data_IF_082516667433
#
_entry.id   IF_082516667433
#
_cell.length_a   1.000
_cell.length_b   1.000
_cell.length_c   1.000
_cell.angle_alpha   90.00
_cell.angle_beta   90.00
_cell.angle_gamma   90.00
#
_symmetry.space_group_name_H-M   'P 1'
#
loop_
_entity.id
_entity.type
_entity.pdbx_description
1 polymer ?
#
# COMPACT_ATOMS: atom_id res chain seq x y z
N UNK A 1 -7.84 12.21 -0.94
CA UNK A 1 -8.49 10.85 -0.45
C UNK A 1 -9.43 10.56 -1.55
N UNK A 2 -10.33 9.61 -2.47
CA UNK A 2 -11.59 9.86 -2.78
C UNK A 2 -13.08 10.28 -1.17
N UNK A 3 -14.09 10.70 -1.68
CA UNK A 3 -14.67 11.71 -0.88
C UNK A 3 -15.40 10.37 0.33
N UNK A 4 -15.56 9.11 -0.57
CA UNK A 4 -16.17 7.74 -0.24
C UNK A 4 -15.45 6.97 0.89
N UNK A 5 -13.98 7.27 0.61
CA UNK A 5 -13.26 6.22 1.60
C UNK A 5 -13.12 7.04 2.99
N UNK A 6 -13.15 8.46 2.56
CA UNK A 6 -12.68 9.48 3.73
C UNK A 6 -13.89 9.48 4.71
N UNK A 7 -15.09 9.16 4.70
CA UNK A 7 -16.12 8.83 5.15
C UNK A 7 -16.30 7.63 5.47
N UNK A 8 -15.87 6.84 5.19
CA UNK A 8 -15.73 5.52 5.75
C UNK A 8 -14.29 4.83 6.48
N UNK A 9 -13.08 5.86 6.75
CA UNK A 9 -12.19 5.82 7.37
C UNK A 9 -12.27 6.58 9.06
N UNK A 10 -12.86 8.18 8.37
CA UNK A 10 -13.42 8.98 9.53
C UNK A 10 -14.59 9.34 9.33
N UNK A 11 -15.79 7.98 9.91
CA UNK A 11 -17.14 8.47 10.00
C UNK A 11 -17.38 10.34 10.70
N UNK A 12 -16.87 9.99 12.20
CA UNK A 12 -16.69 11.16 12.88
C UNK A 12 -15.89 12.25 12.65
N UNK A 13 -15.36 12.68 11.16
CA UNK A 13 -14.84 13.76 10.59
C UNK A 13 -15.48 15.09 10.71
N UNK A 14 -16.85 15.24 10.30
CA UNK A 14 -17.51 16.20 10.51
C UNK A 14 -17.60 16.43 11.92
N UNK A 15 -17.48 15.74 13.06
CA UNK A 15 -17.55 16.51 14.72
C UNK A 15 -15.59 17.11 15.04
N UNK A 16 -14.86 16.85 14.20
CA UNK A 16 -13.87 17.66 14.31
C UNK A 16 -14.11 19.25 13.85
N UNK A 17 -14.82 19.00 13.15
CA UNK A 17 -14.91 20.93 12.40
C UNK A 17 -15.98 21.98 13.30
N UNK A 18 -16.41 20.99 14.28
CA UNK A 18 -17.38 21.32 15.66
C UNK A 18 -16.67 21.76 17.00
N UNK A 19 -15.68 20.87 17.18
CA UNK A 19 -14.84 20.96 18.85
C UNK A 19 -13.47 21.24 18.77
N UNK A 20 -13.20 22.63 18.00
CA UNK A 20 -12.48 23.35 18.45
C UNK A 20 -11.89 23.71 19.76
N UNK A 21 -12.76 23.66 20.33
CA UNK A 21 -13.27 23.98 22.15
C UNK A 21 -13.26 22.66 22.85
N UNK A 22 -12.64 21.98 23.47
CA UNK A 22 -12.39 21.64 25.09
C UNK A 22 -13.18 19.74 24.76
N UNK A 23 -12.03 19.33 25.94
CA UNK A 23 -11.97 17.66 26.58
C UNK A 23 -11.59 16.40 25.05
N UNK A 24 -10.00 15.99 25.51
CA UNK A 24 -9.88 15.33 24.67
C UNK A 24 -10.38 13.52 25.12
N UNK A 25 -10.55 13.71 26.41
CA UNK A 25 -11.71 12.50 27.01
C UNK A 25 -12.44 12.04 26.38
N UNK A 26 -13.21 13.14 25.61
CA UNK A 26 -14.91 12.85 25.02
C UNK A 26 -14.51 12.68 23.62
N UNK A 27 -13.44 12.63 23.26
CA UNK A 27 -13.39 12.42 21.93
C UNK A 27 -12.70 10.68 21.67
N UNK A 28 -12.06 10.33 22.84
CA UNK A 28 -11.72 9.13 22.85
C UNK A 28 -12.46 7.93 23.49
N UNK A 29 -13.53 8.52 23.79
CA UNK A 29 -14.98 7.89 23.50
C UNK A 29 -16.14 7.65 22.83
N UNK A 30 -15.74 8.84 21.80
CA UNK A 30 -16.52 8.47 20.84
C UNK A 30 -15.75 7.73 19.48
N UNK A 31 -14.45 7.77 19.18
CA UNK A 31 -13.79 6.91 18.33
C UNK A 31 -14.19 5.78 19.41
N UNK A 32 -15.11 4.33 18.87
CA UNK A 32 -14.97 3.40 19.26
C UNK A 32 -14.02 2.14 19.48
N UNK A 33 -14.05 1.52 20.54
CA UNK A 33 -12.78 0.63 20.83
C UNK A 33 -11.35 0.22 19.76
N UNK A 34 -11.44 0.17 18.71
CA UNK A 34 -10.73 0.19 17.33
C UNK A 34 -10.96 1.24 15.87
N UNK A 35 -9.78 1.91 16.60
CA UNK A 35 -9.61 2.60 15.44
C UNK A 35 -9.13 2.56 13.75
N UNK A 36 -9.70 2.92 12.99
CA UNK A 36 -9.41 2.87 11.61
C UNK A 36 -8.15 3.83 11.21
N UNK A 37 -7.19 2.70 10.49
CA UNK A 37 -5.88 3.38 9.93
C UNK A 37 -5.61 3.20 8.20
N UNK A 38 -4.89 4.22 7.86
CA UNK A 38 -4.14 3.95 6.66
C UNK A 38 -2.95 4.02 6.98
N UNK A 39 -2.45 3.07 6.12
CA UNK A 39 -0.81 2.28 5.86
C UNK A 39 -0.38 2.33 4.60
N UNK A 40 0.57 2.50 4.20
CA UNK A 40 1.60 2.14 3.38
C UNK A 40 2.05 0.73 3.30
N UNK A 41 2.23 -0.03 2.41
CA UNK A 41 2.71 -1.59 2.71
C UNK A 41 3.75 -1.45 1.01
N UNK A 42 4.67 -2.05 1.31
CA UNK A 42 5.39 -2.69 0.39
C UNK A 42 6.42 -3.99 1.06
N UNK A 43 6.97 -4.37 -0.13
CA UNK A 43 7.94 -5.83 0.16
C UNK A 43 9.01 -5.96 -0.80
N UNK A 44 10.17 -5.91 -0.08
CA UNK A 44 11.37 -6.21 -0.83
C UNK A 44 12.05 -7.90 -0.65
N UNK A 45 12.68 -7.82 -1.39
CA UNK A 45 13.36 -9.30 -1.67
C UNK A 45 14.82 -9.14 -1.82
N UNK A 46 15.99 -9.81 -1.10
CA UNK A 46 17.20 -9.84 -1.40
C UNK A 46 17.41 -9.97 -2.83
N UNK A 47 17.09 -11.04 -3.21
CA UNK A 47 17.44 -11.19 -4.70
C UNK A 47 16.86 -10.08 -5.73
N UNK A 48 17.24 -9.23 -6.04
CA UNK A 48 16.37 -7.61 -7.14
C UNK A 48 16.38 -8.70 -8.64
N UNK A 49 15.07 -8.82 -8.97
CA UNK A 49 14.81 -9.76 -10.47
C UNK A 49 15.46 -8.65 -11.15
N UNK A 50 16.79 -9.40 -12.39
CA UNK A 50 16.73 -8.22 -13.47
C UNK A 50 15.91 -8.65 -14.65
N UNK A 51 14.66 -8.45 -14.28
CA UNK A 51 13.34 -8.92 -15.47
C UNK A 51 13.85 -10.44 -15.68
N UNK A 52 14.26 -11.61 -15.60
CA UNK A 52 14.45 -13.06 -15.70
C UNK A 52 13.86 -13.78 -15.10
N UNK A 53 14.65 -13.62 -13.83
CA UNK A 53 14.16 -14.63 -12.33
C UNK A 53 13.37 -13.64 -11.83
N UNK A 54 12.03 -14.49 -11.15
CA UNK A 54 11.67 -14.02 -9.84
C UNK A 54 11.32 -14.62 -8.59
N UNK A 55 12.63 -15.69 -8.45
CA UNK A 55 12.58 -16.45 -7.64
C UNK A 55 13.72 -16.06 -6.24
N UNK A 56 13.13 -15.44 -5.24
CA UNK A 56 13.94 -15.22 -3.87
C UNK A 56 13.76 -15.72 -2.98
N UNK A 57 14.88 -16.50 -1.92
CA UNK A 57 14.28 -17.34 -1.17
C UNK A 57 14.10 -16.30 0.05
N UNK A 58 14.29 -15.21 0.23
CA UNK A 58 13.56 -14.27 1.57
C UNK A 58 12.95 -12.97 0.75
N UNK A 59 12.10 -12.60 1.43
CA UNK A 59 11.14 -11.13 1.09
C UNK A 59 11.03 -10.51 2.61
N UNK A 60 10.92 -9.21 2.91
CA UNK A 60 10.65 -8.28 3.77
C UNK A 60 9.68 -7.32 3.81
N UNK A 61 8.57 -7.78 4.17
CA UNK A 61 7.66 -6.42 4.25
C UNK A 61 7.10 -5.60 5.39
N UNK A 62 6.96 -4.49 5.29
CA UNK A 62 6.74 -3.13 6.20
C UNK A 62 5.44 -2.96 5.62
N UNK A 63 4.35 -2.52 6.96
CA UNK A 63 3.47 -1.53 7.25
C UNK A 63 4.15 -0.17 7.67
N UNK A 64 3.62 0.66 7.06
CA UNK A 64 4.17 2.40 7.44
C UNK A 64 2.54 3.29 7.54
N UNK A 65 2.62 3.98 9.27
CA UNK A 65 1.29 4.88 9.02
C UNK A 65 1.84 6.07 8.28
N UNK A 66 0.57 6.18 7.61
CA UNK A 66 0.12 7.33 6.28
C UNK A 66 0.67 8.59 6.85
N UNK A 67 -0.01 9.13 8.33
CA UNK A 67 -0.37 10.03 9.06
C UNK A 67 1.11 10.02 9.86
N UNK A 68 1.69 9.49 10.60
CA UNK A 68 2.89 9.39 11.26
C UNK A 68 4.04 9.00 10.74
N UNK A 69 4.72 8.23 9.13
CA UNK A 69 5.26 8.20 8.86
C UNK A 69 6.17 7.21 9.01
N UNK A 70 5.72 6.51 10.17
CA UNK A 70 6.64 5.47 11.36
C UNK A 70 6.04 3.91 10.53
N UNK A 71 6.97 2.93 10.87
CA UNK A 71 6.32 1.22 11.24
C UNK A 71 5.92 1.46 11.97
N UNK A 72 5.30 0.86 11.29
CA UNK A 72 4.05 0.22 12.82
C UNK A 72 4.38 -1.63 12.67
N UNK A 73 4.42 -2.03 11.93
CA UNK A 73 5.09 -3.62 11.94
C UNK A 73 5.45 -4.15 10.27
N UNK A 74 6.45 -4.85 11.20
CA UNK A 74 6.97 -5.51 9.53
C UNK A 74 6.73 -7.62 9.57
N UNK A 75 6.84 -7.88 8.83
CA UNK A 75 6.94 -9.48 8.85
C UNK A 75 8.00 -10.05 7.28
N UNK A 76 8.73 -10.99 7.84
CA UNK A 76 9.85 -11.45 6.99
C UNK A 76 9.23 -13.36 6.66
N UNK A 77 9.55 -13.05 5.51
CA UNK A 77 8.79 -14.84 4.64
C UNK A 77 10.05 -15.39 4.22
N UNK A 78 10.75 -16.58 4.29
CA UNK A 78 11.92 -17.20 4.41
C UNK A 78 11.45 -18.64 4.01
N UNK A 79 11.95 -18.89 2.79
CA UNK A 79 11.56 -20.41 1.75
C UNK A 79 13.04 -21.46 2.03
N UNK A 80 14.21 -20.76 2.59
CA UNK A 80 15.32 -21.43 2.83
C UNK A 80 15.70 -21.13 4.13
N UNK A 81 16.60 -22.03 4.83
CA UNK A 81 17.29 -22.27 5.90
C UNK A 81 18.61 -23.01 5.23
N UNK A 82 19.48 -22.32 5.44
CA UNK A 82 21.07 -22.34 5.21
C UNK A 82 21.55 -23.75 5.84
N UNK A 83 20.88 -23.86 7.11
CA UNK A 83 21.47 -25.19 8.27
C UNK A 83 20.31 -26.41 7.61
N UNK A 84 19.70 -26.28 6.95
CA UNK A 84 19.05 -27.62 6.33
C UNK A 84 18.00 -27.66 7.77
N UNK A 85 17.67 -29.28 8.03
CA UNK A 85 17.22 -29.89 8.71
C UNK A 85 18.05 -30.50 10.21
N UNK A 86 18.90 -29.84 10.45
CA UNK A 86 19.58 -29.83 11.88
C UNK A 86 18.44 -29.58 12.85
N UNK A 87 18.19 -29.96 13.90
CA UNK A 87 17.16 -29.76 14.71
C UNK A 87 18.16 -28.47 16.12
N UNK A 88 19.14 -28.49 15.80
CA UNK A 88 19.88 -27.11 16.58
C UNK A 88 20.55 -26.32 16.24
N UNK A 89 19.70 -25.55 15.83
CA UNK A 89 19.05 -23.83 15.00
C UNK A 89 18.47 -23.20 14.98
N UNK A 90 18.08 -21.84 15.02
CA UNK A 90 17.53 -20.77 15.22
C UNK A 90 17.03 -20.90 13.39
N UNK A 91 16.13 -21.64 13.25
CA UNK A 91 15.35 -22.24 11.84
C UNK A 91 14.58 -20.90 11.68
N UNK A 92 14.48 -19.97 10.72
CA UNK A 92 13.82 -18.81 10.37
C UNK A 92 12.97 -18.91 8.90
N UNK A 93 13.12 -20.65 8.20
CA UNK A 93 12.08 -20.66 7.32
C UNK A 93 10.24 -20.47 7.91
N UNK A 94 9.88 -20.26 7.08
CA UNK A 94 8.19 -19.85 7.51
C UNK A 94 7.79 -19.48 6.52
N UNK A 95 8.57 -20.08 5.32
CA UNK A 95 7.13 -20.02 3.89
C UNK A 95 7.78 -20.88 3.02
N UNK A 96 6.81 -21.68 2.19
CA UNK A 96 6.97 -22.99 1.53
C UNK A 96 6.29 -22.88 -0.02
N UNK A 97 5.41 -21.46 -0.15
CA UNK A 97 5.25 -21.86 -1.55
C UNK A 97 6.46 -20.56 -2.52
N UNK A 98 5.71 -19.88 -3.80
CA UNK A 98 6.87 -19.43 -4.71
C UNK A 98 7.14 -18.37 -4.02
N UNK A 99 8.10 -17.04 -4.38
CA UNK A 99 8.70 -16.26 -4.25
C UNK A 99 7.23 -14.79 -4.47
N UNK A 100 6.63 -14.81 -5.52
CA UNK A 100 5.45 -14.40 -6.05
C UNK A 100 4.58 -14.06 -4.94
N UNK A 101 4.06 -15.29 -4.27
CA UNK A 101 3.31 -15.48 -3.13
C UNK A 101 3.49 -14.84 -1.63
N UNK A 102 4.49 -14.65 -1.54
CA UNK A 102 5.26 -14.06 -0.39
C UNK A 102 4.96 -12.95 0.33
N UNK A 103 4.34 -11.80 -0.75
CA UNK A 103 4.31 -10.25 -0.63
C UNK A 103 2.43 -10.53 -0.19
N UNK A 104 1.52 -11.57 -0.93
CA UNK A 104 0.47 -11.48 -0.22
C UNK A 104 0.19 -12.26 0.94
N UNK A 105 1.12 -13.19 1.37
CA UNK A 105 0.98 -13.65 2.45
C UNK A 105 1.41 -13.24 3.70
N UNK A 106 2.33 -11.98 3.59
CA UNK A 106 3.08 -11.21 4.33
C UNK A 106 1.95 -9.72 4.56
N UNK A 107 1.11 -9.46 3.75
CA UNK A 107 0.23 -8.70 3.42
C UNK A 107 -1.01 -9.23 4.69
N UNK A 108 -1.61 -10.31 4.64
CA UNK A 108 -2.34 -11.03 5.10
C UNK A 108 -1.70 -11.01 6.66
N UNK A 109 -0.71 -11.13 6.54
CA UNK A 109 0.05 -11.35 8.42
C UNK A 109 0.28 -10.02 9.39
N UNK A 110 0.31 -8.42 8.02
CA UNK A 110 0.38 -7.60 8.74
C UNK A 110 -0.55 -6.81 8.96
N UNK A 111 -1.90 -7.00 7.77
CA UNK A 111 -3.01 -6.36 7.96
C UNK A 111 -3.95 -6.70 8.65
N UNK A 112 -4.22 -8.42 8.52
CA UNK A 112 -5.20 -9.13 9.41
C UNK A 112 -4.85 -9.46 10.81
N UNK A 113 -3.49 -10.01 10.59
CA UNK A 113 -2.94 -10.94 11.78
C UNK A 113 -2.32 -9.98 12.62
N UNK A 114 -1.45 -9.18 12.25
CA UNK A 114 -0.60 -8.02 13.53
C UNK A 114 -1.42 -8.09 14.86
N UNK A 115 -0.75 -8.66 15.89
CA UNK A 115 -0.87 -8.61 17.07
C UNK A 115 -0.46 -7.28 17.37
N UNK A 116 0.48 -6.69 17.03
CA UNK A 116 0.90 -5.19 17.40
C UNK A 116 -0.55 -4.09 17.22
N UNK A 117 -0.70 -4.50 16.00
CA UNK A 117 -2.08 -3.43 15.42
C UNK A 117 -3.48 -3.45 16.45
N UNK A 118 -3.25 -4.83 16.47
CA UNK A 118 -4.76 -5.68 17.66
C UNK A 118 -4.60 -4.88 18.99
N UNK A 119 -3.35 -5.05 19.65
CA UNK A 119 -2.85 -4.57 21.04
C UNK A 119 -3.23 -3.46 21.52
N UNK A 120 -2.98 -2.57 20.12
CA UNK A 120 -2.80 -1.16 19.88
C UNK A 120 -4.51 -0.71 19.56
N UNK A 121 -5.70 -1.24 19.47
CA UNK A 121 -7.35 -1.41 19.04
C UNK A 121 -6.81 -0.48 17.38
N UNK A 122 -5.95 -0.74 16.87
CA UNK A 122 -5.87 -0.59 15.00
C UNK A 122 -6.26 -1.58 14.38
N UNK A 123 -7.04 -0.38 13.51
CA UNK A 123 -7.45 -1.59 12.07
C UNK A 123 -7.21 -0.98 11.11
N UNK A 124 -6.58 -1.31 9.76
CA UNK A 124 -6.37 -1.54 8.66
C UNK A 124 -7.33 -1.56 7.83
N UNK A 125 -7.58 -0.59 7.03
CA UNK A 125 -8.83 -0.23 6.45
C UNK A 125 -8.41 0.50 4.73
N UNK A 126 -7.11 1.34 4.77
CA UNK A 126 -6.65 1.57 3.41
C UNK A 126 -5.15 1.37 3.51
N UNK A 127 -5.27 0.44 2.11
CA UNK A 127 -3.75 0.13 1.65
C UNK A 127 -3.56 0.88 1.08
N UNK A 128 -2.19 1.63 0.99
CA UNK A 128 -1.51 2.01 -0.33
C UNK A 128 -0.42 1.13 -0.59
N UNK A 129 -0.17 0.82 -1.84
CA UNK A 129 1.12 0.49 -2.35
C UNK A 129 1.17 0.60 -4.06
N UNK A 130 1.75 -0.27 -4.45
CA UNK A 130 2.17 -0.89 -5.77
C UNK A 130 0.38 -1.48 -6.59
N UNK A 131 0.60 -1.39 -7.65
CA UNK A 131 -0.73 -1.69 -8.26
C UNK A 131 -0.98 -3.29 -8.81
N UNK A 132 -0.07 -3.95 -7.74
CA UNK A 132 -0.85 -5.20 -7.82
C UNK A 132 -1.76 -6.16 -7.29
N UNK A 133 -2.78 -6.40 -7.84
CA UNK A 133 -4.25 -6.43 -7.29
C UNK A 133 -3.89 -7.95 -6.81
N UNK A 134 -2.99 -8.49 -7.00
CA UNK A 134 -2.63 -9.64 -5.87
C UNK A 134 -3.16 -10.20 -4.56
N UNK A 135 -2.09 -8.89 -3.90
CA UNK A 135 -2.08 -9.24 -2.39
C UNK A 135 -3.36 -8.53 -2.23
N UNK A 136 -3.99 -7.77 -2.70
CA UNK A 136 -5.43 -6.82 -1.71
C UNK A 136 -6.68 -8.26 -2.17
N UNK A 137 -6.39 -9.34 -2.96
CA UNK A 137 -7.12 -10.10 -3.49
C UNK A 137 -7.27 -11.03 -2.36
N UNK A 138 -5.88 -11.79 -1.86
CA UNK A 138 -5.69 -12.09 -0.64
C UNK A 138 -6.04 -11.68 0.75
N UNK A 139 -5.81 -10.74 0.72
CA UNK A 139 -6.35 -9.86 2.10
C UNK A 139 -7.82 -10.19 2.33
N UNK A 140 -8.42 -9.51 1.22
CA UNK A 140 -10.19 -9.95 1.69
C UNK A 140 -10.19 -10.99 0.97
N UNK A 141 -10.07 -11.96 1.06
CA UNK A 141 -10.84 -13.44 1.03
C UNK A 141 -9.91 -13.88 2.52
N UNK A 142 -8.80 -13.59 3.05
CA UNK A 142 -8.65 -14.21 4.26
C UNK A 142 -10.02 -13.64 5.66
N UNK A 143 -10.05 -12.17 5.11
CA UNK A 143 -11.23 -11.46 6.27
C UNK A 143 -12.34 -10.52 5.07
N UNK A 144 -13.41 -11.43 5.26
CA UNK A 144 -14.49 -10.98 4.00
C UNK A 144 -15.32 -10.29 4.35
N UNK A 145 -15.59 -10.13 6.14
CA UNK A 145 -16.44 -9.17 6.62
C UNK A 145 -15.97 -7.65 6.73
N UNK A 146 -14.73 -7.82 6.19
CA UNK A 146 -13.77 -6.56 6.69
C UNK A 146 -13.19 -5.72 5.40
N UNK A 147 -13.95 -4.36 4.91
CA UNK A 147 -13.94 -3.51 3.92
C UNK A 147 -12.54 -3.06 4.28
N UNK A 148 -12.07 -3.29 2.59
CA UNK A 148 -10.69 -3.39 2.60
C UNK A 148 -10.50 -1.96 1.25
N UNK A 149 -10.21 -0.98 1.44
CA UNK A 149 -9.68 -0.21 0.36
C UNK A 149 -8.61 -0.44 -0.19
N UNK A 150 -7.79 -0.38 -1.26
CA UNK A 150 -6.75 0.01 -2.24
C UNK A 150 -6.38 1.50 -2.94
N UNK A 151 -5.30 1.74 -2.37
CA UNK A 151 -4.96 3.32 -3.40
C UNK A 151 -3.38 2.50 -4.18
N UNK A 152 -3.47 3.26 -4.95
CA UNK A 152 -1.63 3.07 -5.68
C UNK A 152 -0.89 4.46 -5.32
N UNK A 153 0.20 4.05 -5.00
CA UNK A 153 0.98 4.93 -4.72
C UNK A 153 1.57 6.12 -5.69
N UNK A 154 2.16 7.07 -5.31
CA UNK A 154 2.07 8.52 -6.39
C UNK A 154 2.71 7.72 -7.34
N UNK A 155 4.06 7.58 -7.25
CA UNK A 155 5.20 6.92 -7.89
C UNK A 155 4.50 6.02 -8.92
N UNK A 156 3.74 4.97 -8.25
CA UNK A 156 3.42 4.18 -9.87
C UNK A 156 2.41 4.45 -10.71
N UNK A 157 1.22 5.44 -9.95
CA UNK A 157 0.51 6.18 -10.87
C UNK A 157 1.12 6.43 -11.71
N UNK A 158 2.23 7.94 -11.72
CA UNK A 158 3.15 8.76 -12.49
C UNK A 158 3.77 7.91 -13.80
N UNK A 159 4.22 7.13 -13.44
CA UNK A 159 5.06 5.82 -13.95
C UNK A 159 3.95 4.94 -14.74
N UNK A 160 2.79 4.62 -14.43
CA UNK A 160 1.84 4.28 -14.96
C UNK A 160 1.25 5.07 -15.77
N UNK A 161 0.40 6.09 -15.41
CA UNK A 161 0.55 7.23 -16.54
C UNK A 161 1.16 7.45 -17.66
N UNK A 162 2.49 7.57 -17.40
CA UNK A 162 3.58 7.97 -18.34
C UNK A 162 3.69 6.90 -19.14
N UNK A 163 4.17 4.98 -18.89
CA UNK A 163 3.58 4.51 -19.72
C UNK A 163 2.30 4.36 -20.70
N UNK A 164 1.38 4.86 -20.40
CA UNK A 164 0.26 5.28 -21.04
C UNK A 164 0.08 5.80 -22.35
N UNK A 165 0.72 6.85 -22.02
CA UNK A 165 0.69 8.38 -22.67
C UNK A 165 1.70 7.57 -24.07
N UNK A 166 3.00 6.94 -23.47
CA UNK A 166 3.69 6.88 -24.31
C UNK A 166 3.42 5.39 -25.44
N UNK A 167 2.40 4.53 -24.61
CA UNK A 167 1.60 3.66 -25.63
C UNK A 167 0.64 4.21 -26.48
N UNK A 168 0.13 5.20 -26.20
CA UNK A 168 -0.57 6.27 -26.66
C UNK A 168 -0.13 6.96 -27.95
N UNK A 169 1.25 7.50 -28.01
CA UNK A 169 2.18 7.99 -28.93
C UNK A 169 2.72 7.42 -30.09
N UNK A 170 2.68 6.05 -29.90
CA UNK A 170 2.98 4.78 -30.98
C UNK A 170 1.69 4.75 -31.73
N UNK A 171 0.77 5.34 -31.03
CA UNK A 171 -1.00 5.51 -31.82
C UNK A 171 -1.37 6.12 -32.35
N UNK A 172 -0.92 7.52 -32.18
CA UNK A 172 -1.38 8.60 -32.35
C UNK A 172 0.21 9.72 -32.74
N UNK A 173 0.60 9.79 -34.46
CA UNK A 173 1.30 10.55 -34.70
C UNK A 173 1.58 11.84 -34.14
N UNK A 174 0.44 12.79 -34.02
CA UNK A 174 0.54 13.89 -33.40
C UNK A 174 0.73 14.13 -32.06
N UNK A 175 0.65 13.29 -30.87
CA UNK A 175 1.55 13.29 -29.62
C UNK A 175 3.03 12.89 -29.72
N UNK A 176 3.38 13.06 -30.72
CA UNK A 176 5.27 13.30 -30.66
C UNK A 176 5.47 13.96 -30.23
N UNK A 177 6.86 14.38 -29.80
CA UNK A 177 7.90 15.41 -28.87
C UNK A 177 7.81 16.20 -29.85
N UNK A 178 7.70 16.66 -30.68
CA UNK A 178 7.45 18.01 -31.50
C UNK A 178 6.24 18.77 -31.62
N UNK A 179 4.87 18.09 -31.55
CA UNK A 179 3.88 18.29 -31.56
C UNK A 179 3.18 18.50 -29.62
N UNK A 180 3.60 18.25 -28.75
CA UNK A 180 3.05 18.14 -27.60
C UNK A 180 3.88 19.04 -26.70
N UNK A 181 5.30 20.16 -27.21
CA UNK A 181 5.29 21.18 -26.46
C UNK A 181 5.17 22.20 -27.69
N UNK A 182 4.46 22.48 -28.38
CA UNK A 182 3.88 23.26 -29.16
C UNK A 182 2.46 23.38 -28.76
N UNK A 183 1.82 22.85 -28.59
CA UNK A 183 0.58 22.86 -28.00
C UNK A 183 0.34 23.36 -26.50
N UNK A 184 1.24 22.85 -25.61
CA UNK A 184 2.16 23.61 -24.40
C UNK A 184 2.00 24.82 -24.21
N UNK A 185 2.75 25.57 -24.95
CA UNK A 185 3.78 26.69 -25.43
C UNK A 185 2.36 27.69 -26.16
N UNK A 186 1.68 26.91 -26.54
CA UNK A 186 0.39 27.74 -27.42
C UNK A 186 -0.64 28.46 -26.13
N UNK A 187 -0.68 27.48 -25.23
CA UNK A 187 -1.96 28.10 -24.39
C UNK A 187 -1.64 28.69 -23.34
N UNK A 188 -0.33 29.25 -23.48
CA UNK A 188 0.39 30.72 -22.17
C UNK A 188 0.07 31.91 -22.71
N UNK A 189 -0.18 32.15 -23.97
CA UNK A 189 -0.45 33.30 -25.07
C UNK A 189 -1.43 34.02 -25.67
N UNK A 190 -2.49 32.93 -24.95
CA UNK A 190 -3.62 33.41 -25.68
C UNK A 190 -4.59 34.19 -24.63
N UNK A 191 -4.53 34.63 -22.79
CA UNK A 191 -4.81 34.66 -21.94
C UNK A 191 -4.39 35.88 -21.63
N UNK A 192 -4.08 36.91 -22.99
CA UNK A 192 -3.57 38.13 -22.20
C UNK A 192 -3.72 38.89 -23.09
N UNK A 193 -4.58 39.36 -23.13
CA UNK A 193 -5.94 40.13 -23.87
C UNK A 193 -6.94 40.84 -23.57
#
# INVERSE_FOLDING_TARGET
>A
MPPEITKDIFPQLHLLDIHSQNNDNLFDTDLGEIINIVVSFDMGWTKRGNGRSYDSLNGYSTIIGFLSGKILDYATKNRKCDLGHKKDHDCRLNFHSSAKAMEAAAGVQLVNHSTILKEAGLQVRVIIGDKDSSMIAVVRADNPTKKFHKLSDKNHLAKNFGKELYGMQSKYKELTRKNARKKVNCNIHSNSG
#
